data_IF_103117132657
#
_entry.id   IF_103117132657
#
_cell.length_a   1.000
_cell.length_b   1.000
_cell.length_c   1.000
_cell.angle_alpha   90.00
_cell.angle_beta   90.00
_cell.angle_gamma   90.00
#
_symmetry.space_group_name_H-M   'P 1'
#
loop_
_entity.id
_entity.type
_entity.pdbx_description
1 polymer ?
#
# COMPACT_ATOMS: atom_id res chain seq x y z
N UNK A 1 -5.34 6.25 17.88
CA UNK A 1 -4.56 6.54 16.71
C UNK A 1 -3.26 5.44 16.46
N UNK A 2 -3.13 4.75 15.38
CA UNK A 2 -2.04 3.57 15.29
C UNK A 2 -1.36 4.70 14.39
N UNK A 3 -0.13 4.04 14.33
CA UNK A 3 1.07 4.82 13.15
C UNK A 3 1.73 3.40 12.87
N UNK A 4 1.93 3.68 11.56
CA UNK A 4 2.73 2.60 10.27
C UNK A 4 3.65 2.70 9.61
N UNK A 5 4.06 2.12 8.71
CA UNK A 5 5.05 2.31 7.69
C UNK A 5 4.71 1.11 6.72
N UNK A 6 4.48 1.69 5.88
CA UNK A 6 4.15 1.03 4.43
C UNK A 6 5.10 1.44 3.17
N UNK A 7 6.01 -0.16 2.90
CA UNK A 7 6.69 0.03 1.83
C UNK A 7 6.35 -0.09 0.66
N UNK A 8 6.64 0.22 -0.44
CA UNK A 8 6.47 0.65 -1.76
C UNK A 8 7.85 0.68 -2.69
N UNK A 9 8.09 0.21 -3.73
CA UNK A 9 9.41 0.59 -4.76
C UNK A 9 9.06 1.90 -5.71
N UNK A 10 9.38 2.56 -5.65
CA UNK A 10 9.48 4.15 -6.62
C UNK A 10 9.29 3.62 -8.25
N UNK A 11 9.47 2.77 -8.74
CA UNK A 11 9.32 2.19 -10.16
C UNK A 11 7.90 1.78 -9.98
N UNK A 12 7.45 1.04 -8.97
CA UNK A 12 5.63 0.47 -8.80
C UNK A 12 4.57 2.33 -8.99
N UNK A 13 5.26 2.68 -7.33
CA UNK A 13 4.08 3.78 -7.25
C UNK A 13 5.57 4.42 -5.48
N UNK A 14 5.70 6.06 -6.31
CA UNK A 14 6.72 6.58 -5.93
C UNK A 14 5.11 7.65 -4.96
N UNK A 15 5.90 8.39 -3.56
CA UNK A 15 5.13 9.69 -3.21
C UNK A 15 4.72 10.57 -3.99
N UNK A 16 5.66 10.69 -5.27
CA UNK A 16 4.93 11.67 -6.32
C UNK A 16 3.96 11.55 -7.31
N UNK A 17 4.19 9.97 -7.80
CA UNK A 17 2.72 9.27 -8.03
C UNK A 17 1.59 9.61 -6.99
N UNK A 18 1.43 9.16 -5.88
CA UNK A 18 0.66 8.94 -5.44
C UNK A 18 -0.03 10.44 -5.24
N UNK A 19 0.51 11.85 -4.99
CA UNK A 19 0.99 13.35 -4.72
C UNK A 19 -0.27 13.52 -6.42
N UNK A 20 0.04 13.37 -7.25
CA UNK A 20 -0.21 13.29 -8.86
C UNK A 20 -1.99 12.70 -8.93
N UNK A 21 -2.49 11.80 -8.24
CA UNK A 21 -3.03 10.92 -8.07
C UNK A 21 -4.48 12.16 -7.86
N UNK A 22 -5.96 11.20 -8.21
CA UNK A 22 -7.09 11.84 -8.31
C UNK A 22 -7.21 11.82 -6.57
N UNK A 23 -7.54 12.84 -6.12
CA UNK A 23 -7.60 13.37 -4.69
C UNK A 23 -6.65 12.84 -3.57
N UNK A 24 -5.01 12.23 -4.50
CA UNK A 24 -4.22 12.49 -3.73
C UNK A 24 -4.17 11.00 -2.76
N UNK A 25 -5.02 9.70 -4.00
CA UNK A 25 -5.29 8.39 -3.02
C UNK A 25 -5.08 6.81 -4.06
N UNK A 26 -4.65 6.31 -3.39
CA UNK A 26 -4.28 4.71 -4.09
C UNK A 26 -5.04 3.64 -3.66
N UNK A 27 -5.11 2.61 -4.37
CA UNK A 27 -5.51 1.40 -3.34
C UNK A 27 -4.22 0.66 -2.96
N UNK A 28 -3.96 0.77 -1.90
CA UNK A 28 -2.50 0.06 -1.50
C UNK A 28 -3.30 -1.68 -1.45
N UNK A 29 -2.53 -2.27 -2.86
CA UNK A 29 -2.84 -3.53 -3.41
C UNK A 29 -0.99 -4.52 -2.88
N UNK A 30 -1.05 -5.55 -3.88
CA UNK A 30 -0.19 -6.28 -3.72
C UNK A 30 0.28 -6.69 -2.42
N UNK A 31 -0.35 -6.73 -1.54
CA UNK A 31 0.10 -7.79 -0.56
C UNK A 31 0.04 -8.80 -0.35
N UNK A 32 0.92 -9.63 -0.22
CA UNK A 32 0.85 -11.34 0.09
C UNK A 32 1.41 -12.10 1.38
N UNK A 33 2.12 -10.98 1.81
CA UNK A 33 2.22 -11.22 3.55
C UNK A 33 1.01 -11.51 4.43
N UNK A 34 0.60 -12.73 5.03
CA UNK A 34 -0.43 -12.85 5.81
C UNK A 34 -0.08 -12.37 6.95
N UNK A 35 1.00 -11.35 7.87
CA UNK A 35 1.05 -10.70 8.73
C UNK A 35 0.50 -9.12 8.36
N UNK A 36 1.41 -8.83 7.44
CA UNK A 36 0.80 -7.21 6.90
C UNK A 36 -0.66 -7.32 6.41
N UNK A 37 -1.20 -8.48 5.70
CA UNK A 37 -2.56 -8.32 5.22
C UNK A 37 -3.59 -7.99 7.03
N UNK A 38 -2.72 -9.01 7.41
CA UNK A 38 -3.66 -8.97 9.15
C UNK A 38 -3.56 -7.86 10.12
N UNK A 39 -2.27 -7.21 9.86
CA UNK A 39 -2.01 -5.50 10.10
C UNK A 39 -3.37 -4.72 9.68
N UNK A 40 -3.27 -4.71 8.20
CA UNK A 40 -4.05 -3.72 7.48
C UNK A 40 -5.78 -4.57 7.08
N UNK A 41 -6.24 -5.59 8.10
CA UNK A 41 -7.65 -6.11 7.94
C UNK A 41 -7.94 -5.50 9.64
N UNK A 42 -7.18 -5.91 10.61
CA UNK A 42 -7.90 -6.19 11.49
C UNK A 42 -7.01 -5.00 12.43
N UNK A 43 -6.26 -4.03 12.22
CA UNK A 43 -6.15 -2.83 13.29
C UNK A 43 -5.32 -1.58 12.44
N UNK A 44 -5.87 -1.42 11.59
CA UNK A 44 -5.57 -0.14 10.69
C UNK A 44 -7.11 0.47 11.38
N UNK A 45 -7.10 1.61 11.39
CA UNK A 45 -8.30 2.69 11.03
C UNK A 45 -8.21 3.77 10.14
N UNK A 46 -9.17 3.88 9.36
CA UNK A 46 -9.08 5.34 9.11
C UNK A 46 -8.75 7.02 9.87
N UNK A 47 -7.90 7.31 8.60
CA UNK A 47 -7.42 8.64 10.23
C UNK A 47 -5.65 8.36 10.45
N UNK A 48 -5.58 6.89 10.63
CA UNK A 48 -4.29 6.46 10.81
C UNK A 48 -3.29 6.98 10.21
N UNK A 49 -1.90 7.61 10.05
CA UNK A 49 -0.86 7.82 9.95
C UNK A 49 0.12 6.92 9.65
N UNK A 50 0.73 6.88 8.24
CA UNK A 50 2.08 5.82 8.10
C UNK A 50 3.22 6.40 7.45
N UNK A 51 4.14 6.38 7.54
CA UNK A 51 5.30 6.55 6.62
C UNK A 51 5.37 5.85 5.78
N UNK A 52 5.15 6.93 4.24
CA UNK A 52 5.43 5.45 3.62
C UNK A 52 7.01 5.95 2.48
N UNK A 53 7.55 4.64 2.55
CA UNK A 53 8.97 4.20 2.98
C UNK A 53 9.11 3.69 1.12
N UNK A 54 9.98 4.27 0.93
CA UNK A 54 10.44 3.87 -0.52
C UNK A 54 12.10 2.80 -0.27
N UNK A 55 11.41 1.64 -1.30
CA UNK A 55 12.62 0.18 -0.70
C UNK A 55 12.62 -0.35 -2.13
N UNK A 56 13.54 -0.81 -1.88
CA UNK A 56 14.53 -1.37 -3.30
C UNK A 56 14.89 -0.37 -4.26
N UNK A 57 15.33 0.59 -4.19
CA UNK A 57 15.56 1.88 -4.92
C UNK A 57 16.81 2.24 -4.52
N UNK A 58 17.42 3.07 -4.74
CA UNK A 58 18.96 3.79 -4.91
C UNK A 58 18.91 4.59 -4.01
N UNK A 59 18.25 5.21 -4.03
CA UNK A 59 18.08 6.35 -2.34
C UNK A 59 16.39 5.55 -1.37
N UNK A 60 16.71 4.89 -0.90
CA UNK A 60 15.69 3.70 0.45
C UNK A 60 15.23 5.16 1.59
N UNK A 61 14.19 4.92 1.81
CA UNK A 61 13.87 6.06 3.16
C UNK A 61 12.35 6.37 2.83
N UNK A 62 12.30 7.46 3.95
CA UNK A 62 10.83 7.53 4.37
C UNK A 62 10.39 9.02 3.49
N UNK A 63 10.11 8.94 2.73
CA UNK A 63 9.63 9.41 1.80
C UNK A 63 8.62 10.70 2.08
N UNK A 64 7.69 10.00 2.48
CA UNK A 64 6.51 10.85 3.43
C UNK A 64 5.61 10.35 4.33
N UNK A 65 4.63 11.04 4.56
CA UNK A 65 3.68 10.64 5.55
C UNK A 65 2.21 10.29 4.70
N UNK A 66 1.38 9.88 5.38
CA UNK A 66 0.09 9.29 3.95
C UNK A 66 -0.86 8.66 5.28
N UNK A 67 -2.18 9.25 4.72
CA UNK A 67 -3.07 8.48 5.80
C UNK A 67 -3.94 7.80 4.94
N UNK A 68 -4.40 6.99 6.22
CA UNK A 68 -5.31 5.33 5.86
C UNK A 68 -6.70 6.18 5.39
N UNK A 69 -7.18 6.41 4.07
CA UNK A 69 -8.10 7.29 3.82
C UNK A 69 -9.19 6.01 3.82
N UNK A 70 -9.22 4.71 3.78
CA UNK A 70 -10.44 3.70 3.67
C UNK A 70 -9.87 2.25 3.98
N UNK A 71 -10.95 1.44 4.96
CA UNK A 71 -10.20 0.40 5.70
C UNK A 71 -9.95 -0.84 4.42
N UNK A 72 -9.64 -2.38 4.96
CA UNK A 72 -9.19 -3.01 3.69
C UNK A 72 -10.51 -3.20 3.26
N UNK A 73 -9.90 -4.18 2.10
CA UNK A 73 -10.99 -4.42 0.81
C UNK A 73 -10.49 -5.42 0.29
N UNK A 74 -11.02 -6.91 -0.63
CA UNK A 74 -10.34 -7.14 -1.88
C UNK A 74 -9.72 -7.02 -2.86
N UNK A 75 -8.08 -7.08 -2.45
CA UNK A 75 -7.52 -6.70 -3.89
C UNK A 75 -8.08 -6.81 -5.32
N UNK A 76 -8.24 -6.35 -5.72
CA UNK A 76 -8.84 -6.57 -7.70
C UNK A 76 -7.32 -7.21 -7.86
N UNK A 77 -6.08 -6.92 -7.77
CA UNK A 77 -5.59 -7.62 -8.18
C UNK A 77 -4.96 -8.63 -8.25
N UNK A 78 -5.63 -10.20 -7.18
CA UNK A 78 -5.55 -10.97 -7.13
C UNK A 78 -6.37 -11.92 -8.02
N UNK A 79 -7.76 -11.35 -8.42
CA UNK A 79 -8.41 -12.34 -8.97
C UNK A 79 -8.25 -12.10 -10.93
N UNK A 80 -7.05 -11.41 -11.15
CA UNK A 80 -6.93 -10.17 -12.51
C UNK A 80 -5.86 -11.68 -12.91
N UNK A 81 -5.87 -12.26 -14.03
CA UNK A 81 -4.83 -13.60 -14.90
C UNK A 81 -4.11 -12.51 -15.70
N UNK A 82 -2.74 -12.70 -15.43
CA UNK A 82 -1.50 -12.14 -16.12
C UNK A 82 -1.06 -10.90 -15.19
N UNK A 83 -1.83 -10.64 -14.55
CA UNK A 83 -1.18 -9.16 -13.25
C UNK A 83 -0.09 -9.87 -12.63
N UNK A 84 1.03 -9.00 -12.04
CA UNK A 84 1.78 -9.36 -11.25
C UNK A 84 1.57 -9.99 -9.98
N UNK A 85 0.20 -9.29 -8.98
CA UNK A 85 0.18 -9.86 -8.12
C UNK A 85 -1.42 -10.98 -8.45
N UNK A 86 -1.69 -11.41 -9.40
CA UNK A 86 -2.48 -12.47 -9.63
C UNK A 86 -2.80 -13.93 -8.47
N UNK A 87 -3.78 -14.57 -7.75
CA UNK A 87 -3.35 -15.70 -6.92
C UNK A 87 -4.18 -16.67 -7.59
N UNK A 88 -3.86 -17.52 -8.18
CA UNK A 88 -4.88 -18.41 -8.47
C UNK A 88 -5.75 -19.26 -7.44
N UNK A 89 -4.97 -19.34 -5.95
CA UNK A 89 -6.01 -19.82 -4.98
C UNK A 89 -7.09 -18.75 -4.65
N UNK A 90 -6.84 -17.51 -4.95
CA UNK A 90 -7.98 -17.09 -4.33
C UNK A 90 -9.89 -16.79 -4.87
#
# INVERSE_FOLDING_TARGET
MRYWLMKSEPSDVSIDDLAKRPKQTIDWYGVRNYQARNFMRDLMKVGDLAFFYHSNCDVPGIAGIVKVSKLAYPDRFQFQKGHKYFDPKS
#
